data_IF_308456029732
#
_entry.id   IF_308456029732
#
_cell.length_a   1.000
_cell.length_b   1.000
_cell.length_c   1.000
_cell.angle_alpha   90.00
_cell.angle_beta   90.00
_cell.angle_gamma   90.00
#
_symmetry.space_group_name_H-M   'P 1'
#
loop_
_entity.id
_entity.type
_entity.pdbx_description
1 polymer ?
#
# COMPACT_ATOMS: atom_id res chain seq x y z
N UNK A 1 17.47 18.30 -2.08
CA UNK A 1 16.83 18.66 -1.60
C UNK A 1 16.08 18.41 -0.48
N UNK A 2 15.40 19.66 0.51
CA UNK A 2 14.54 18.77 1.55
C UNK A 2 13.21 18.56 1.69
N UNK A 3 12.88 17.36 2.00
CA UNK A 3 11.70 17.01 1.75
C UNK A 3 10.84 16.57 2.95
N UNK A 4 9.79 17.16 2.97
CA UNK A 4 8.67 16.62 4.09
C UNK A 4 7.93 16.00 3.80
N UNK A 5 7.61 14.73 4.13
CA UNK A 5 6.89 13.79 4.01
C UNK A 5 5.69 13.75 4.94
N UNK A 6 4.34 14.08 5.03
CA UNK A 6 3.00 13.79 6.03
C UNK A 6 2.60 12.87 5.76
N UNK A 7 2.36 12.13 7.18
CA UNK A 7 1.24 11.19 7.19
C UNK A 7 0.34 10.98 8.27
N UNK A 8 -0.98 10.73 7.74
CA UNK A 8 -1.65 10.36 9.10
C UNK A 8 -1.15 9.60 10.70
N UNK A 9 -0.40 8.10 10.48
CA UNK A 9 0.16 7.41 11.07
C UNK A 9 1.39 7.19 10.40
N UNK A 10 2.80 6.80 11.48
CA UNK A 10 3.85 6.25 11.17
C UNK A 10 4.68 4.96 12.23
N UNK A 11 5.61 4.73 11.64
CA UNK A 11 5.96 3.93 12.84
C UNK A 11 5.84 4.39 13.95
N UNK A 12 5.67 3.32 14.87
CA UNK A 12 5.71 1.89 14.89
C UNK A 12 3.92 1.52 14.56
N UNK A 13 3.43 2.46 14.08
CA UNK A 13 2.02 1.45 13.02
C UNK A 13 2.06 0.97 12.24
N UNK A 14 1.89 -0.13 12.23
CA UNK A 14 2.42 -0.99 10.71
C UNK A 14 1.08 -0.83 9.51
N UNK A 15 1.30 -0.70 8.67
CA UNK A 15 0.23 -0.37 7.21
C UNK A 15 1.01 -0.26 5.55
N UNK A 16 0.05 -0.03 4.64
CA UNK A 16 0.58 0.12 3.46
C UNK A 16 1.56 1.50 3.81
N UNK A 17 0.56 2.51 3.87
CA UNK A 17 0.81 4.08 3.33
C UNK A 17 2.19 4.38 4.57
N UNK A 18 1.95 3.57 5.79
CA UNK A 18 3.26 3.72 6.86
C UNK A 18 4.86 3.07 6.17
N UNK A 19 4.28 2.38 5.92
CA UNK A 19 5.48 1.08 4.66
C UNK A 19 5.95 2.02 3.43
N UNK A 20 5.30 2.45 3.06
CA UNK A 20 5.60 3.48 1.53
C UNK A 20 6.14 4.54 2.56
N UNK A 21 6.32 5.15 3.01
CA UNK A 21 6.29 6.79 3.76
C UNK A 21 7.87 6.13 4.01
N UNK A 22 7.82 5.23 4.89
CA UNK A 22 9.43 4.46 5.58
C UNK A 22 10.49 4.39 4.43
N UNK A 23 9.70 3.53 3.04
CA UNK A 23 10.76 3.46 1.81
C UNK A 23 11.14 4.58 1.58
N UNK A 24 10.08 5.08 1.40
CA UNK A 24 10.19 6.03 0.00
C UNK A 24 11.09 7.58 0.50
N UNK A 25 10.97 7.53 2.10
CA UNK A 25 11.79 8.61 3.30
C UNK A 25 13.74 7.75 2.51
N UNK A 26 13.63 6.57 3.36
CA UNK A 26 14.85 6.15 3.11
C UNK A 26 15.49 5.77 1.73
N UNK A 27 14.88 5.64 0.76
CA UNK A 27 15.40 5.87 -0.84
C UNK A 27 15.60 7.25 -1.15
N UNK A 28 14.69 7.76 -0.61
CA UNK A 28 15.15 9.73 -1.13
C UNK A 28 16.45 10.19 -0.34
N UNK A 29 16.66 9.52 0.59
CA UNK A 29 17.98 9.89 1.53
C UNK A 29 19.23 9.23 1.35
N UNK A 30 19.34 7.77 0.66
CA UNK A 30 19.87 7.47 -0.54
C UNK A 30 20.42 7.95 -1.49
N UNK A 31 19.66 9.29 -2.13
CA UNK A 31 20.02 9.80 -2.77
C UNK A 31 20.56 11.29 -2.60
N UNK A 32 20.78 11.37 -1.62
CA UNK A 32 21.03 12.27 -0.72
C UNK A 32 20.31 13.65 -0.58
N UNK A 33 19.06 13.62 -0.80
CA UNK A 33 18.06 14.35 0.01
C UNK A 33 17.80 14.26 2.33
N UNK A 34 17.65 15.65 2.25
CA UNK A 34 17.31 15.48 3.94
C UNK A 34 16.14 15.37 3.87
N UNK A 35 15.37 14.32 4.24
CA UNK A 35 14.06 13.69 4.84
C UNK A 35 13.68 14.06 5.80
N UNK A 36 12.35 14.16 6.38
CA UNK A 36 11.72 14.73 7.60
C UNK A 36 10.42 14.19 7.36
N UNK A 37 9.70 13.27 8.64
CA UNK A 37 8.15 12.40 8.07
C UNK A 37 7.72 13.39 9.43
N UNK A 38 6.64 14.28 8.74
CA UNK A 38 5.92 14.51 10.44
C UNK A 38 4.41 13.79 10.22
N UNK A 39 4.06 13.30 11.54
CA UNK A 39 2.93 12.68 11.83
C UNK A 39 1.97 12.89 13.59
N UNK A 40 1.33 11.83 13.54
CA UNK A 40 0.81 12.49 14.38
C UNK A 40 1.58 11.27 15.86
N UNK A 41 1.58 12.08 16.73
CA UNK A 41 2.11 11.41 18.13
C UNK A 41 0.87 10.13 18.52
N UNK A 42 1.01 8.78 18.73
CA UNK A 42 0.37 8.17 19.37
C UNK A 42 0.89 7.31 20.38
N UNK A 43 -0.19 7.49 21.66
CA UNK A 43 0.60 7.06 23.02
C UNK A 43 1.58 7.51 23.59
N UNK A 44 2.53 6.57 23.88
CA UNK A 44 4.10 7.48 24.59
C UNK A 44 5.38 7.15 23.32
N UNK A 45 4.96 7.51 22.03
CA UNK A 45 5.89 7.48 21.15
C UNK A 45 6.31 8.77 20.98
N UNK A 46 7.41 8.76 20.92
CA UNK A 46 8.76 9.92 21.33
C UNK A 46 8.39 11.52 20.06
N UNK A 47 8.56 12.36 20.42
CA UNK A 47 7.86 13.51 19.85
C UNK A 47 8.81 13.63 18.61
N UNK A 48 10.21 13.84 18.86
CA UNK A 48 11.35 13.42 17.67
C UNK A 48 11.98 12.07 17.68
N UNK A 49 12.59 11.40 17.14
CA UNK A 49 13.22 10.41 16.82
C UNK A 49 13.67 10.06 15.27
N UNK A 50 14.91 9.59 15.34
CA UNK A 50 15.73 8.93 13.98
C UNK A 50 15.53 7.86 13.62
N UNK A 51 14.90 7.35 12.49
CA UNK A 51 14.57 5.88 12.19
C UNK A 51 15.12 5.74 10.68
N UNK A 52 16.24 4.88 10.64
CA UNK A 52 16.60 4.65 9.63
C UNK A 52 17.30 5.38 8.60
N UNK A 53 17.92 6.13 9.53
CA UNK A 53 18.18 8.19 8.92
C UNK A 53 17.24 8.91 8.72
N UNK A 54 16.09 8.65 8.69
CA UNK A 54 14.81 9.55 8.60
C UNK A 54 13.97 10.41 9.39
N UNK A 55 14.01 11.81 10.12
CA UNK A 55 14.30 12.50 11.28
C UNK A 55 12.27 12.50 10.73
N UNK A 56 11.66 12.00 12.35
CA UNK A 56 10.59 11.28 12.34
C UNK A 56 10.66 12.61 13.35
N UNK A 57 9.16 13.74 13.62
CA UNK A 57 8.23 14.28 14.37
C UNK A 57 6.98 13.96 14.31
N UNK A 58 6.62 13.83 15.90
CA UNK A 58 5.39 13.54 15.75
C UNK A 58 4.70 14.64 16.63
N UNK A 59 3.16 14.77 16.49
CA UNK A 59 2.83 15.96 16.65
C UNK A 59 1.52 15.46 17.72
N UNK A 60 1.23 16.03 19.06
CA UNK A 60 0.22 15.42 19.41
C UNK A 60 -1.33 15.79 18.98
N UNK A 61 -2.19 15.42 19.10
CA UNK A 61 -3.57 15.45 18.54
C UNK A 61 -4.52 16.44 19.16
N UNK A 62 -5.11 17.79 18.48
CA UNK A 62 -5.74 18.63 19.14
C UNK A 62 -7.31 18.31 19.32
N UNK A 63 -7.55 17.29 18.06
CA UNK A 63 -8.52 16.26 17.71
C UNK A 63 -8.13 15.01 17.49
N UNK A 64 -9.17 13.94 18.69
CA UNK A 64 -9.21 12.50 18.26
C UNK A 64 -10.54 12.34 18.64
N UNK A 65 -10.97 12.02 17.44
CA UNK A 65 -11.64 11.22 16.79
C UNK A 65 -11.50 9.71 16.51
N UNK A 66 -12.88 8.85 16.19
CA UNK A 66 -12.12 7.82 15.88
C UNK A 66 -11.83 7.48 14.53
N UNK A 67 -12.20 8.26 13.29
CA UNK A 67 -11.90 8.82 12.01
C UNK A 67 -10.89 10.03 11.80
N UNK A 68 -11.20 10.67 12.90
CA UNK A 68 -10.83 12.36 12.70
C UNK A 68 -9.60 12.53 13.64
N UNK A 69 -8.85 12.46 13.34
CA UNK A 69 -7.23 12.95 13.61
C UNK A 69 -6.83 14.51 13.47
N UNK A 70 -6.40 14.84 14.10
CA UNK A 70 -5.66 16.93 13.57
C UNK A 70 -5.14 17.17 14.83
N UNK A 71 -3.71 17.71 14.03
CA UNK A 71 -2.79 18.57 15.17
C UNK A 71 -2.50 20.00 14.60
N UNK A 72 -2.92 20.80 15.45
CA UNK A 72 -2.85 22.39 15.03
C UNK A 72 -1.12 22.71 15.30
N UNK A 73 -0.34 21.50 15.96
CA UNK A 73 0.96 21.63 16.05
C UNK A 73 1.68 21.10 14.44
N UNK A 74 0.95 20.20 13.64
CA UNK A 74 1.48 19.35 12.64
C UNK A 74 1.02 20.66 11.62
N UNK A 75 -0.06 21.22 11.70
CA UNK A 75 -0.82 22.03 10.29
C UNK A 75 0.30 23.24 11.10
N UNK A 76 0.83 24.02 11.17
CA UNK A 76 1.49 25.11 12.21
C UNK A 76 3.54 24.30 11.32
N UNK A 77 3.81 23.37 11.64
CA UNK A 77 5.13 23.12 11.03
C UNK A 77 5.02 22.99 9.53
N UNK A 78 3.59 22.25 9.00
CA UNK A 78 3.79 22.05 7.58
C UNK A 78 3.40 23.76 6.84
N UNK A 79 2.74 24.41 7.57
CA UNK A 79 2.70 26.01 7.08
C UNK A 79 4.12 26.51 7.01
N UNK A 80 4.42 26.44 8.51
CA UNK A 80 5.84 27.21 8.64
C UNK A 80 6.84 26.52 8.00
N UNK A 81 7.61 25.31 7.60
CA UNK A 81 8.29 24.99 7.44
C UNK A 81 8.93 25.23 5.58
N UNK A 82 9.72 25.49 5.40
CA UNK A 82 11.29 26.25 4.42
C UNK A 82 11.55 24.80 3.60
N UNK A 83 11.09 23.95 3.51
CA UNK A 83 11.53 22.89 2.92
C UNK A 83 11.68 22.94 1.51
N UNK A 84 11.84 22.15 0.96
CA UNK A 84 11.52 23.23 -0.82
C UNK A 84 10.50 22.04 -0.57
N UNK A 85 10.06 21.37 -0.60
CA UNK A 85 8.56 20.45 -0.96
C UNK A 85 8.10 19.78 -0.15
N UNK A 86 6.71 19.89 0.23
CA UNK A 86 5.66 19.05 1.11
C UNK A 86 5.11 17.97 0.20
N UNK A 87 5.26 16.63 0.57
CA UNK A 87 4.34 15.48 -0.25
C UNK A 87 3.29 15.08 1.27
N UNK A 88 2.29 14.70 1.04
CA UNK A 88 0.82 14.34 1.64
C UNK A 88 0.81 12.64 1.27
N UNK A 89 0.41 12.14 2.16
CA UNK A 89 0.36 10.62 1.96
C UNK A 89 -1.32 10.13 2.50
N UNK A 90 -2.18 9.58 1.33
CA UNK A 90 -3.64 9.32 1.83
C UNK A 90 -4.37 10.40 1.53
N UNK A 91 -5.28 10.42 0.32
CA UNK A 91 -6.38 10.68 0.03
C UNK A 91 -7.56 10.97 1.38
N UNK A 92 -7.38 9.80 1.77
CA UNK A 92 -8.70 9.60 3.16
C UNK A 92 -8.66 10.49 4.17
N UNK A 93 -7.22 10.94 4.40
CA UNK A 93 -7.21 11.52 6.03
C UNK A 93 -7.15 12.56 5.80
N UNK A 94 -8.03 13.46 7.02
CA UNK A 94 -8.40 14.38 7.15
C UNK A 94 -7.26 15.82 7.56
N UNK A 95 -5.73 15.07 8.29
CA UNK A 95 -4.75 15.39 7.98
C UNK A 95 -4.09 16.12 6.69
N UNK A 96 -4.41 15.45 6.06
CA UNK A 96 -3.93 15.36 4.39
C UNK A 96 -4.17 16.49 3.83
N UNK A 97 -5.57 16.63 4.10
CA UNK A 97 -6.52 17.52 3.66
C UNK A 97 -6.40 19.11 4.55
N UNK A 98 -6.21 18.96 5.39
CA UNK A 98 -6.00 19.73 6.11
C UNK A 98 -4.88 20.68 6.00
N UNK A 99 -4.14 19.52 5.73
CA UNK A 99 -1.98 20.11 5.45
C UNK A 99 -2.06 20.98 4.42
N UNK A 100 -2.97 20.32 3.20
CA UNK A 100 -3.35 20.92 2.15
C UNK A 100 -3.04 21.79 2.04
N UNK A 101 -4.20 22.49 2.47
CA UNK A 101 -4.54 23.50 2.82
C UNK A 101 -3.91 24.85 3.30
N UNK A 102 -2.90 24.11 4.94
CA UNK A 102 -2.25 24.76 5.14
C UNK A 102 -1.10 25.30 4.65
N UNK A 103 -0.56 24.37 3.34
CA UNK A 103 0.80 24.58 2.80
C UNK A 103 0.91 25.79 2.30
N UNK A 104 2.11 26.42 1.68
CA UNK A 104 2.33 27.66 0.65
C UNK A 104 2.96 27.82 -0.15
N UNK A 105 4.09 26.30 -0.41
CA UNK A 105 4.97 26.05 -1.13
C UNK A 105 4.76 24.95 -2.11
N UNK A 106 5.74 24.59 -2.63
CA UNK A 106 5.33 23.24 -3.43
C UNK A 106 4.78 22.03 -2.49
N UNK A 107 3.53 21.86 -3.62
CA UNK A 107 3.25 20.43 -3.01
C UNK A 107 2.84 19.34 -3.63
N UNK A 108 3.16 17.89 -3.56
CA UNK A 108 2.83 16.29 -4.11
C UNK A 108 1.76 15.67 -2.83
N UNK A 109 0.98 15.41 -3.13
CA UNK A 109 -0.26 14.53 -2.84
C UNK A 109 -0.18 13.13 -3.29
N UNK A 110 0.19 12.28 -2.64
CA UNK A 110 -0.05 10.63 -3.43
C UNK A 110 -1.27 10.26 -2.42
N UNK A 111 -2.14 9.81 -3.54
CA UNK A 111 -3.68 9.46 -2.61
C UNK A 111 -3.87 8.30 -2.53
N UNK A 112 -3.30 7.40 -2.81
CA UNK A 112 -3.56 5.68 -1.97
C UNK A 112 -4.97 5.58 -2.32
N UNK A 113 -6.11 5.81 -3.30
CA UNK A 113 -7.24 6.07 -3.37
C UNK A 113 -7.43 4.52 -4.01
N UNK A 114 -8.54 3.77 -3.61
CA UNK A 114 -9.39 3.18 -3.89
C UNK A 114 -10.89 2.56 -4.29
N UNK A 115 -11.44 4.10 -4.25
CA UNK A 115 -12.72 4.24 -4.74
C UNK A 115 -13.67 4.46 -3.97
N UNK A 116 -13.82 3.20 -2.85
CA UNK A 116 -15.33 3.28 -1.99
C UNK A 116 -14.84 2.99 -0.68
N UNK A 117 -15.84 3.03 0.26
CA UNK A 117 -15.63 2.44 1.56
C UNK A 117 -16.53 1.66 1.98
N UNK A 118 -16.43 0.93 3.01
CA UNK A 118 -16.99 -0.52 2.86
C UNK A 118 -18.66 -0.46 3.57
N UNK A 119 -19.43 -0.06 3.20
CA UNK A 119 -20.90 -0.15 3.81
C UNK A 119 -21.49 1.07 2.86
N UNK A 120 -23.08 0.62 2.68
CA UNK A 120 -23.63 1.98 2.16
C UNK A 120 -23.62 3.43 2.72
N UNK A 121 -23.41 3.38 4.09
CA UNK A 121 -23.89 4.31 4.73
C UNK A 121 -22.48 5.36 4.70
N UNK A 122 -21.05 4.98 4.60
CA UNK A 122 -20.09 4.94 4.29
C UNK A 122 -19.93 5.16 2.80
N UNK A 123 -20.22 4.20 2.18
CA UNK A 123 -20.16 5.30 1.12
C UNK A 123 -20.74 6.11 0.43
N UNK A 124 -22.07 6.47 1.23
CA UNK A 124 -23.19 8.18 0.84
C UNK A 124 -22.07 8.91 1.45
N UNK A 125 -21.92 8.90 2.67
CA UNK A 125 -20.53 9.91 3.17
C UNK A 125 -19.26 10.02 2.51
N UNK A 126 -18.89 8.84 2.12
CA UNK A 126 -17.63 9.14 1.33
C UNK A 126 -17.68 10.15 -0.28
N UNK A 127 -19.08 10.05 -0.65
CA UNK A 127 -19.72 11.03 -2.18
C UNK A 127 -19.45 12.52 -1.33
N UNK A 128 -20.06 12.83 -0.51
CA UNK A 128 -19.95 13.99 0.72
C UNK A 128 -18.47 14.18 0.31
N UNK A 129 -17.56 13.72 0.92
CA UNK A 129 -16.00 13.80 1.54
C UNK A 129 -15.17 13.69 -0.13
N UNK A 130 -15.77 13.34 -0.79
CA UNK A 130 -14.97 13.43 -2.76
C UNK A 130 -14.97 15.09 -2.99
N UNK A 131 -16.28 15.71 -2.53
CA UNK A 131 -16.27 17.20 -2.57
C UNK A 131 -15.45 18.09 -2.06
N UNK A 132 -14.98 17.47 -0.81
CA UNK A 132 -13.42 18.46 -0.39
C UNK A 132 -12.30 18.16 -0.61
N UNK A 133 -12.35 16.73 -1.15
CA UNK A 133 -11.10 16.18 -1.62
C UNK A 133 -11.03 16.74 -2.67
N UNK A 134 -11.80 17.35 -3.81
CA UNK A 134 -11.17 17.70 -4.95
C UNK A 134 -10.68 19.08 -4.83
N UNK A 135 -10.95 19.48 -3.45
CA UNK A 135 -10.46 20.84 -3.16
C UNK A 135 -8.88 21.19 -2.75
N UNK A 136 -8.77 19.60 -2.31
CA UNK A 136 -7.51 19.51 -2.02
C UNK A 136 -6.36 19.22 -2.85
N UNK A 137 -6.78 18.16 -3.92
CA UNK A 137 -5.80 17.59 -5.22
C UNK A 137 -6.13 19.07 -6.02
N UNK A 138 -7.29 19.57 -6.14
CA UNK A 138 -6.87 21.31 -6.99
C UNK A 138 -5.74 21.94 -6.30
N UNK A 139 -5.09 21.89 -5.03
CA UNK A 139 -3.67 22.83 -4.28
C UNK A 139 -2.69 22.12 -4.79
N UNK A 140 -2.94 20.72 -5.19
CA UNK A 140 -1.49 19.63 -5.49
C UNK A 140 -0.92 20.40 -6.72
N UNK A 141 0.51 20.76 -6.52
CA UNK A 141 1.13 21.04 -8.16
C UNK A 141 1.59 19.98 -9.04
N UNK A 142 1.21 18.47 -8.25
CA UNK A 142 1.11 17.10 -9.07
C UNK A 142 0.74 15.98 -7.55
N UNK A 143 0.09 14.65 -8.44
CA UNK A 143 -0.71 14.35 -7.83
C UNK A 143 -0.11 12.78 -8.27
N UNK A 144 0.74 11.74 -7.09
CA UNK A 144 0.78 10.76 -7.32
C UNK A 144 -0.56 10.14 -7.12
N UNK A 145 -0.32 8.79 -8.25
CA UNK A 145 -1.22 7.38 -8.06
C UNK A 145 -0.24 6.32 -8.31
N UNK A 146 -0.51 4.94 -7.24
CA UNK A 146 0.48 4.52 -6.47
C UNK A 146 -0.06 2.96 -8.17
N UNK A 147 -0.79 3.58 -9.12
CA UNK A 147 -1.31 2.24 -10.32
C UNK A 147 -1.95 3.28 -11.35
N UNK A 148 -2.35 2.74 -12.53
CA UNK A 148 -3.43 3.14 -13.57
C UNK A 148 -4.62 2.99 -13.12
N UNK A 149 -4.58 1.60 -12.74
CA UNK A 149 -6.47 1.33 -12.01
C UNK A 149 -6.58 3.02 -11.15
N UNK A 150 -5.95 3.09 -10.17
CA UNK A 150 -5.95 3.90 -9.07
C UNK A 150 -6.01 5.47 -10.13
N UNK A 151 -5.39 5.75 -10.80
CA UNK A 151 -5.14 6.94 -12.08
C UNK A 151 -6.93 7.63 -12.37
N UNK A 152 -7.65 6.32 -13.21
CA UNK A 152 -8.58 6.18 -13.87
C UNK A 152 -9.38 6.30 -12.84
N UNK A 153 -9.32 5.73 -11.35
CA UNK A 153 -10.73 6.14 -10.86
C UNK A 153 -10.40 7.32 -9.91
N UNK A 154 -9.27 8.43 -9.55
CA UNK A 154 -8.58 9.23 -9.70
C UNK A 154 -9.36 10.61 -10.54
N UNK A 155 -9.29 10.04 -12.05
CA UNK A 155 -9.67 10.97 -12.80
C UNK A 155 -11.04 10.80 -13.38
N UNK A 156 -11.64 9.97 -12.95
CA UNK A 156 -13.47 9.46 -13.00
C UNK A 156 -14.07 10.33 -11.54
N UNK A 157 -13.26 10.09 -10.75
CA UNK A 157 -14.28 10.58 -9.16
C UNK A 157 -13.50 12.32 -8.89
N UNK A 158 -12.43 12.66 -9.86
CA UNK A 158 -11.93 14.03 -9.47
C UNK A 158 -11.08 14.47 -10.80
N UNK A 159 -11.92 14.80 -11.65
CA UNK A 159 -12.11 14.73 -13.02
C UNK A 159 -10.54 16.76 -12.85
N UNK A 160 -10.55 17.65 -12.52
CA UNK A 160 -9.75 18.29 -11.62
C UNK A 160 -8.74 18.12 -12.02
N UNK A 161 -8.16 17.21 -11.43
CA UNK A 161 -6.90 16.40 -11.05
C UNK A 161 -6.21 16.04 -12.39
N UNK A 162 -6.44 15.68 -13.75
CA UNK A 162 -6.00 15.12 -14.59
C UNK A 162 -4.56 15.69 -15.39
N UNK A 163 -4.24 16.65 -15.53
CA UNK A 163 -3.60 17.08 -16.02
C UNK A 163 -2.35 17.21 -14.94
N UNK A 164 -2.42 16.88 -13.87
CA UNK A 164 -1.12 16.76 -12.59
C UNK A 164 -1.33 15.74 -12.03
N UNK A 165 -1.65 14.69 -12.79
CA UNK A 165 -1.75 13.01 -11.94
C UNK A 165 -0.48 12.69 -12.92
N UNK A 166 0.09 11.45 -12.16
CA UNK A 166 1.61 10.82 -12.19
C UNK A 166 1.27 9.39 -12.16
N UNK A 167 1.20 8.00 -12.43
CA UNK A 167 1.60 6.69 -11.82
C UNK A 167 2.98 6.87 -11.51
N UNK A 168 3.24 6.48 -10.20
CA UNK A 168 4.48 6.25 -9.18
C UNK A 168 3.98 5.22 -8.71
N UNK A 169 4.15 3.74 -9.02
CA UNK A 169 4.32 2.76 -8.32
C UNK A 169 5.14 2.50 -6.78
N UNK A 170 4.40 1.51 -5.77
CA UNK A 170 5.32 1.82 -4.08
C UNK A 170 6.43 0.33 -5.64
N UNK A 171 7.90 1.02 -4.51
CA UNK A 171 8.93 -0.19 -4.69
C UNK A 171 8.90 -1.33 -4.04
N UNK A 172 9.46 -2.16 -4.75
CA UNK A 172 9.75 -3.67 -3.81
C UNK A 172 11.35 -3.87 -3.32
N UNK A 173 11.44 -4.17 -2.37
CA UNK A 173 12.80 -4.45 -1.94
C UNK A 173 13.51 -6.18 -2.74
N UNK A 174 13.63 -5.88 -3.71
CA UNK A 174 14.04 -7.03 -4.55
C UNK A 174 14.99 -7.74 -4.31
N UNK A 175 16.47 -7.08 -3.97
CA UNK A 175 17.74 -7.66 -3.37
C UNK A 175 17.30 -8.10 -2.00
N UNK A 176 16.49 -8.11 -1.09
CA UNK A 176 16.31 -8.68 0.30
C UNK A 176 15.31 -9.28 0.25
N UNK A 177 14.52 -9.51 -0.85
CA UNK A 177 13.41 -10.84 -1.23
C UNK A 177 14.58 -11.49 -1.91
N UNK A 178 15.10 -11.57 -2.77
CA UNK A 178 16.01 -12.43 -3.52
C UNK A 178 17.30 -13.71 -2.73
N UNK A 179 17.47 -12.68 -1.94
CA UNK A 179 18.64 -12.52 -0.79
C UNK A 179 17.63 -13.38 0.28
N UNK A 180 16.54 -13.32 0.99
CA UNK A 180 16.11 -13.91 1.70
C UNK A 180 16.27 -16.04 1.66
N UNK A 181 16.76 -16.94 2.75
CA UNK A 181 16.52 -17.82 2.95
C UNK A 181 15.03 -18.42 2.60
N UNK A 182 14.99 -19.54 2.00
CA UNK A 182 14.28 -20.47 1.27
C UNK A 182 14.08 -21.67 3.09
N UNK A 183 12.62 -21.87 3.22
CA UNK A 183 12.15 -22.96 4.00
C UNK A 183 11.90 -24.23 3.30
N UNK A 184 12.31 -25.34 2.56
CA UNK A 184 11.41 -26.67 2.73
C UNK A 184 10.82 -27.08 3.39
N UNK A 185 9.38 -27.47 3.46
CA UNK A 185 8.76 -28.18 3.93
C UNK A 185 8.63 -29.45 4.33
N UNK A 186 9.32 -29.83 5.66
CA UNK A 186 9.30 -31.58 5.72
C UNK A 186 8.31 -32.33 5.20
N UNK A 187 6.76 -31.44 5.20
CA UNK A 187 5.46 -32.26 5.00
C UNK A 187 4.95 -32.58 3.50
N UNK A 188 6.20 -32.48 2.33
CA UNK A 188 5.94 -32.00 1.34
C UNK A 188 4.72 -31.35 0.68
N UNK A 189 4.36 -30.87 1.29
CA UNK A 189 2.98 -29.96 0.90
C UNK A 189 2.79 -28.87 0.44
N UNK A 190 2.42 -28.09 -0.70
CA UNK A 190 2.54 -26.40 -0.96
C UNK A 190 2.40 -25.63 -0.51
N UNK A 191 2.97 -24.60 -0.20
CA UNK A 191 2.54 -23.62 1.07
C UNK A 191 1.94 -22.29 -0.01
N UNK A 192 0.45 -21.89 0.99
CA UNK A 192 -0.20 -21.16 0.63
C UNK A 192 0.28 -19.49 1.42
N UNK A 193 0.28 -18.96 0.72
CA UNK A 193 0.57 -17.40 2.06
C UNK A 193 -0.29 -16.63 1.66
N UNK A 194 -1.22 -15.73 2.85
CA UNK A 194 -1.89 -14.75 2.74
C UNK A 194 -1.02 -13.33 3.46
N UNK A 195 -1.07 -12.33 2.92
CA UNK A 195 -0.29 -11.79 3.91
C UNK A 195 -1.19 -10.20 3.78
N UNK A 196 -1.43 -9.49 4.86
CA UNK A 196 -1.91 -8.24 5.19
C UNK A 196 -3.09 -8.10 6.69
N UNK A 197 -3.21 -7.01 6.70
CA UNK A 197 -4.49 -6.65 7.41
C UNK A 197 -5.60 -7.53 7.27
N UNK A 198 -5.65 -8.28 8.76
CA UNK A 198 -7.20 -9.25 8.90
C UNK A 198 -8.60 -8.15 8.93
N UNK A 199 -8.73 -7.37 8.19
CA UNK A 199 -9.53 -6.38 7.63
C UNK A 199 -10.91 -7.14 6.78
N UNK A 200 -12.37 -7.00 6.50
CA UNK A 200 -13.25 -7.74 5.98
C UNK A 200 -13.11 -7.48 4.51
N UNK A 201 -12.37 -6.52 4.07
CA UNK A 201 -12.43 -6.25 2.76
C UNK A 201 -11.24 -7.03 2.26
N UNK A 202 -10.37 -7.21 2.68
CA UNK A 202 -9.28 -8.67 2.58
C UNK A 202 -10.06 -10.07 2.38
N UNK A 203 -10.80 -10.10 2.38
CA UNK A 203 -11.66 -11.08 2.20
C UNK A 203 -10.73 -12.70 2.04
N UNK A 204 -10.41 -12.89 3.50
CA UNK A 204 -9.14 -13.92 3.80
C UNK A 204 -10.46 -15.13 4.19
N UNK A 205 -11.64 -14.59 4.72
CA UNK A 205 -12.31 -15.94 4.34
C UNK A 205 -12.60 -16.82 3.61
N UNK A 206 -12.76 -16.10 2.22
CA UNK A 206 -13.05 -17.04 1.16
C UNK A 206 -11.49 -17.88 0.69
N UNK A 207 -10.11 -17.60 0.99
CA UNK A 207 -9.21 -18.07 1.16
C UNK A 207 -9.34 -19.66 1.95
N UNK A 208 -9.64 -19.31 3.62
CA UNK A 208 -10.39 -20.53 4.44
C UNK A 208 -11.35 -21.12 3.77
N UNK A 209 -12.10 -20.71 3.25
CA UNK A 209 -13.58 -21.38 2.95
C UNK A 209 -12.57 -22.39 1.16
N UNK A 210 -11.77 -21.89 0.45
CA UNK A 210 -11.26 -22.83 -0.67
C UNK A 210 -10.16 -24.09 0.03
N UNK A 211 -9.50 -23.69 0.99
CA UNK A 211 -8.88 -24.70 1.96
C UNK A 211 -9.83 -26.16 1.85
N UNK A 212 -10.84 -26.09 2.40
CA UNK A 212 -11.39 -27.20 2.32
C UNK A 212 -11.23 -28.11 1.19
N UNK A 213 -11.15 -27.24 0.16
CA UNK A 213 -10.94 -28.46 -1.33
C UNK A 213 -9.67 -28.32 -1.53
N UNK A 214 -8.67 -28.30 -0.65
CA UNK A 214 -6.78 -27.83 -1.23
C UNK A 214 -6.22 -28.62 0.10
N UNK A 215 -6.93 -28.93 1.71
CA UNK A 215 -6.35 -29.06 2.84
C UNK A 215 -5.30 -30.27 2.41
N UNK A 216 -5.14 -31.48 1.59
CA UNK A 216 -4.30 -32.38 1.36
C UNK A 216 -3.02 -32.11 0.66
N UNK A 217 -3.15 -31.15 -0.21
CA UNK A 217 -1.98 -31.03 -0.44
C UNK A 217 -1.40 -29.46 -0.42
N UNK A 218 -1.80 -28.82 0.28
CA UNK A 218 -1.57 -27.60 1.12
C UNK A 218 -1.81 -27.33 2.09
N UNK A 219 -0.98 -26.19 2.74
CA UNK A 219 -1.54 -25.44 4.11
C UNK A 219 -1.20 -24.44 4.11
N UNK A 220 -1.99 -23.60 4.48
CA UNK A 220 -2.40 -22.16 4.69
C UNK A 220 -1.88 -21.36 5.89
N UNK A 221 -0.69 -20.62 5.46
CA UNK A 221 -0.25 -19.47 6.36
C UNK A 221 -0.54 -18.00 6.06
N UNK A 222 -1.30 -17.63 7.31
CA UNK A 222 -1.78 -16.21 7.47
C UNK A 222 -1.19 -15.01 7.74
N UNK A 223 -0.88 -13.96 7.53
CA UNK A 223 0.45 -13.17 7.92
C UNK A 223 -0.51 -12.03 8.07
N UNK A 224 -0.12 -11.52 9.96
CA UNK A 224 -0.72 -10.01 9.83
C UNK A 224 -1.90 -9.64 11.36
N UNK A 225 -2.58 -8.91 11.23
CA UNK A 225 -3.51 -8.81 12.33
C UNK A 225 -4.61 -7.74 11.75
N UNK A 226 -5.80 -8.00 12.46
CA UNK A 226 -7.13 -7.10 12.24
C UNK A 226 -8.69 -8.01 12.53
N UNK A 227 -9.04 -7.08 12.66
CA UNK A 227 -10.36 -7.36 13.26
C UNK A 227 -11.01 -8.24 13.40
N UNK A 228 -10.65 -8.82 11.96
CA UNK A 228 -11.79 -10.17 11.52
C UNK A 228 -10.94 -11.36 11.83
N UNK A 229 -10.04 -11.28 12.78
CA UNK A 229 -9.30 -12.59 13.33
C UNK A 229 -9.55 -13.65 13.84
N UNK A 230 -10.47 -13.08 14.72
CA UNK A 230 -11.69 -14.28 15.54
C UNK A 230 -12.70 -14.88 14.74
N UNK A 231 -13.38 -14.22 13.71
CA UNK A 231 -13.85 -14.74 12.77
C UNK A 231 -13.75 -15.79 12.07
N UNK A 232 -12.34 -15.48 11.76
CA UNK A 232 -11.61 -16.34 10.62
C UNK A 232 -11.02 -17.37 11.39
N UNK A 233 -10.28 -17.77 13.04
CA UNK A 233 -10.52 -18.36 13.32
C UNK A 233 -11.89 -19.30 13.63
N UNK A 234 -12.96 -19.43 14.24
CA UNK A 234 -13.95 -19.46 15.01
C UNK A 234 -14.39 -19.80 12.68
N UNK A 235 -14.26 -19.75 11.64
CA UNK A 235 -14.38 -20.77 10.54
C UNK A 235 -13.36 -21.52 10.19
N UNK A 236 -12.10 -21.28 10.79
CA UNK A 236 -11.19 -22.30 10.47
C UNK A 236 -11.95 -23.76 11.20
N UNK A 237 -11.93 -23.35 12.72
CA UNK A 237 -12.45 -24.72 13.65
C UNK A 237 -14.22 -25.28 12.99
N UNK A 238 -15.03 -24.17 12.20
CA UNK A 238 -16.02 -25.18 11.70
C UNK A 238 -15.97 -26.09 10.60
N UNK A 239 -15.13 -25.51 9.85
CA UNK A 239 -13.81 -26.27 8.68
C UNK A 239 -13.66 -27.67 8.76
N UNK A 240 -12.98 -27.61 10.22
CA UNK A 240 -12.11 -28.80 10.59
C UNK A 240 -10.88 -28.58 9.90
N UNK A 241 -10.40 -27.28 9.96
CA UNK A 241 -9.27 -26.83 9.04
C UNK A 241 -7.93 -26.60 9.96
N UNK A 242 -7.91 -27.04 11.21
CA UNK A 242 -7.07 -26.37 12.27
C UNK A 242 -5.41 -26.82 12.35
N UNK A 243 -5.26 -28.38 11.55
CA UNK A 243 -3.88 -28.56 11.03
C UNK A 243 -3.89 -28.47 9.49
N UNK A 244 -4.37 -27.62 9.32
CA UNK A 244 -3.80 -27.17 7.77
C UNK A 244 -3.92 -25.49 7.65
N UNK A 245 -4.46 -24.99 8.45
CA UNK A 245 -4.87 -22.93 8.33
C UNK A 245 -3.69 -22.90 9.72
N UNK A 246 -2.81 -22.06 9.40
CA UNK A 246 -1.69 -21.44 10.67
C UNK A 246 -2.04 -19.91 10.49
N UNK A 247 -2.76 -19.25 11.63
CA UNK A 247 -2.37 -17.91 11.84
C UNK A 247 -1.14 -17.11 12.45
N UNK A 248 0.00 -17.26 11.67
CA UNK A 248 1.46 -16.41 11.63
C UNK A 248 1.11 -14.89 12.74
N UNK A 249 0.20 -14.39 12.76
CA UNK A 249 0.41 -12.92 13.46
C UNK A 249 1.21 -11.89 12.94
N UNK A 250 1.48 -11.02 13.53
CA UNK A 250 2.54 -10.33 12.56
C UNK A 250 4.26 -10.93 12.77
N UNK A 251 5.02 -11.17 12.09
CA UNK A 251 6.26 -11.18 12.08
C UNK A 251 7.65 -10.34 11.57
N UNK A 252 8.40 -10.72 11.39
CA UNK A 252 9.93 -9.64 11.38
C UNK A 252 9.81 -9.65 9.75
N UNK A 253 10.00 -8.70 9.14
CA UNK A 253 10.26 -8.78 7.55
C UNK A 253 11.07 -9.88 7.15
N UNK A 254 12.17 -9.83 7.67
CA UNK A 254 13.31 -11.32 7.39
C UNK A 254 12.31 -12.81 7.15
N UNK A 255 11.77 -12.60 8.41
CA UNK A 255 10.55 -13.75 8.26
C UNK A 255 9.38 -13.92 7.43
N UNK A 256 8.86 -13.24 6.61
CA UNK A 256 8.06 -12.49 5.87
C UNK A 256 8.74 -12.87 4.47
N UNK A 257 9.78 -12.46 4.26
CA UNK A 257 10.63 -12.30 2.68
C UNK A 257 10.87 -13.86 2.59
N UNK A 258 10.89 -14.40 3.91
CA UNK A 258 11.28 -16.31 3.73
C UNK A 258 10.17 -16.75 3.36
N UNK A 259 9.03 -16.95 4.04
CA UNK A 259 7.66 -17.18 3.95
C UNK A 259 7.19 -17.13 2.03
N UNK A 260 7.91 -15.76 1.60
CA UNK A 260 7.61 -15.60 0.41
C UNK A 260 8.02 -16.20 -0.62
N UNK A 261 9.34 -16.59 -0.58
CA UNK A 261 10.39 -17.33 -0.93
C UNK A 261 10.27 -18.61 -1.00
N UNK A 262 9.54 -19.14 0.08
CA UNK A 262 8.83 -20.27 0.24
C UNK A 262 7.58 -20.96 -0.08
N UNK A 263 6.65 -20.19 -0.56
CA UNK A 263 5.66 -19.78 -1.15
C UNK A 263 5.03 -20.95 -2.37
N UNK A 264 4.37 -21.69 -2.31
CA UNK A 264 4.25 -22.21 -3.75
C UNK A 264 3.35 -21.44 -4.75
N UNK A 265 2.51 -20.77 -3.61
CA UNK A 265 1.23 -19.56 -4.46
C UNK A 265 1.04 -18.40 -3.19
N UNK A 266 0.95 -17.30 -3.69
CA UNK A 266 0.56 -16.46 -2.82
C UNK A 266 -0.81 -15.78 -3.04
N UNK A 267 -2.06 -15.81 -2.26
CA UNK A 267 -3.11 -15.33 -2.50
C UNK A 267 -4.20 -14.13 -1.85
N UNK A 268 -4.32 -13.19 -2.87
CA UNK A 268 -5.43 -11.70 -2.47
C UNK A 268 -6.19 -12.10 -2.69
N UNK A 269 -7.09 -12.16 -2.15
CA UNK A 269 -8.96 -12.22 -2.23
C UNK A 269 -9.49 -10.68 -2.20
N UNK A 270 -8.61 -9.70 -1.97
CA UNK A 270 -9.01 -8.53 -1.63
C UNK A 270 -10.07 -8.23 -2.23
N UNK A 271 -10.94 -7.36 -2.20
CA UNK A 271 -12.20 -6.83 -2.58
C UNK A 271 -11.55 -4.62 -3.45
N UNK A 272 -10.87 -4.32 -2.66
CA UNK A 272 -10.20 -3.69 -2.53
C UNK A 272 -8.38 -3.28 -2.59
N UNK A 273 -7.45 -2.64 -3.66
CA UNK A 273 -6.64 -2.06 -3.24
C UNK A 273 -6.56 -1.07 -4.41
N UNK A 274 -5.13 -0.13 -3.83
CA UNK A 274 -5.06 1.00 -5.08
C UNK A 274 -3.77 0.71 -5.37
N UNK A 275 -2.78 -0.75 -5.43
CA UNK A 275 -1.89 -1.11 -5.72
C UNK A 275 -1.81 -3.01 -5.83
N UNK A 276 -1.89 -3.49 -4.71
CA UNK A 276 -1.49 -4.68 -3.62
C UNK A 276 -0.09 -4.55 -4.55
N UNK A 277 0.70 -4.16 -3.11
CA UNK A 277 2.63 -4.67 -3.08
C UNK A 277 2.61 -5.88 -2.72
N UNK A 278 1.91 -7.13 -2.15
CA UNK A 278 2.30 -8.02 -1.67
C UNK A 278 2.12 -9.13 -2.83
N UNK A 279 1.51 -8.99 -3.68
CA UNK A 279 1.35 -9.76 -5.34
C UNK A 279 2.84 -9.60 -6.35
N UNK A 280 3.44 -8.02 -5.85
CA UNK A 280 4.91 -8.17 -6.38
C UNK A 280 5.49 -8.31 -5.82
N UNK A 281 5.69 -8.36 -4.36
CA UNK A 281 6.70 -8.79 -3.94
C UNK A 281 6.68 -10.38 -4.02
N UNK A 282 5.71 -10.86 -4.11
CA UNK A 282 5.48 -12.81 -4.25
C UNK A 282 6.55 -12.83 -5.70
N UNK A 283 5.39 -11.94 -7.05
CA UNK A 283 6.25 -12.41 -8.08
C UNK A 283 7.76 -12.71 -7.85
N UNK A 284 8.53 -11.04 -7.47
CA UNK A 284 9.87 -11.44 -6.49
C UNK A 284 10.38 -12.33 -6.52
N UNK A 285 9.65 -12.80 -4.75
CA UNK A 285 10.13 -14.32 -4.82
C UNK A 285 9.78 -15.37 -5.44
N UNK A 286 9.61 -15.84 -6.77
CA UNK A 286 8.78 -16.21 -7.68
C UNK A 286 7.96 -17.18 -7.34
N UNK A 287 6.99 -16.96 -6.20
CA UNK A 287 5.88 -17.39 -6.42
C UNK A 287 4.71 -17.53 -7.58
N UNK A 288 3.65 -18.06 -7.59
CA UNK A 288 2.71 -18.38 -8.58
C UNK A 288 1.68 -17.30 -7.58
N UNK A 289 1.11 -16.41 -8.15
CA UNK A 289 -0.05 -15.89 -7.71
C UNK A 289 -1.38 -15.86 -7.73
N UNK A 290 -2.59 -16.12 -7.38
CA UNK A 290 -3.93 -15.83 -7.49
C UNK A 290 -4.28 -14.98 -6.38
N UNK A 291 -4.63 -14.21 -7.73
CA UNK A 291 -5.75 -13.00 -7.64
C UNK A 291 -7.35 -12.65 -7.84
N UNK A 292 -7.54 -12.11 -7.10
CA UNK A 292 -9.52 -11.40 -6.91
C UNK A 292 -9.05 -10.64 -8.36
N UNK A 293 -10.62 -11.07 -9.18
CA UNK A 293 -10.65 -9.73 -10.80
C UNK A 293 -11.23 -8.73 -10.41
N UNK A 294 -10.00 -7.44 -9.38
CA UNK A 294 -9.95 -6.23 -9.19
C UNK A 294 -9.44 -5.52 -10.27
N UNK A 295 -9.62 -3.71 -10.44
CA UNK A 295 -8.44 -3.27 -11.24
C UNK A 295 -7.19 -3.33 -11.00
N UNK A 296 -7.07 -3.56 -10.02
CA UNK A 296 -5.36 -3.21 -9.82
C UNK A 296 -4.60 -4.24 -9.77
N UNK A 297 -5.64 -5.69 -9.14
CA UNK A 297 -4.81 -6.83 -9.70
C UNK A 297 -4.70 -7.44 -11.07
N UNK A 298 -6.07 -7.01 -11.75
CA UNK A 298 -6.03 -6.88 -13.90
C UNK A 298 -4.57 -6.46 -14.19
N UNK A 299 -4.21 -5.23 -13.29
CA UNK A 299 -2.91 -4.48 -13.99
C UNK A 299 -1.51 -5.28 -13.50
N UNK A 300 -1.52 -5.97 -12.27
CA UNK A 300 -0.72 -6.82 -12.17
C UNK A 300 -0.62 -8.08 -13.17
N UNK A 301 -1.79 -8.88 -13.24
CA UNK A 301 -2.44 -10.20 -14.03
C UNK A 301 -1.90 -9.48 -15.13
N UNK A 302 -1.63 -8.37 -16.00
CA UNK A 302 -1.80 -8.16 -17.66
C UNK A 302 0.01 -8.01 -17.33
N UNK A 303 0.69 -7.67 -16.65
CA UNK A 303 2.14 -7.01 -16.31
C UNK A 303 2.87 -8.50 -16.15
N UNK A 304 2.22 -9.14 -15.48
CA UNK A 304 2.76 -10.47 -15.30
C UNK A 304 2.33 -12.16 -15.46
N UNK A 305 1.56 -12.26 -16.49
CA UNK A 305 0.26 -13.12 -17.19
C UNK A 305 0.92 -14.49 -16.84
N UNK A 306 2.57 -15.24 -16.80
CA UNK A 306 3.00 -16.34 -16.14
C UNK A 306 3.00 -16.27 -14.66
N UNK A 307 2.73 -15.48 -14.28
CA UNK A 307 2.59 -15.94 -12.66
C UNK A 307 1.87 -15.91 -11.61
N UNK A 308 0.64 -14.89 -12.57
CA UNK A 308 -0.69 -14.76 -11.95
C UNK A 308 -1.27 -15.22 -12.71
N UNK A 309 -2.42 -15.67 -11.85
CA UNK A 309 -4.25 -16.11 -12.13
C UNK A 309 -5.22 -15.50 -11.37
N UNK A 310 -6.20 -15.49 -12.25
CA UNK A 310 -7.26 -14.62 -11.72
C UNK A 310 -8.48 -14.80 -11.51
N UNK A 311 -9.15 -14.48 -10.42
CA UNK A 311 -10.78 -15.31 -9.86
C UNK A 311 -11.39 -14.51 -9.87
N UNK A 312 -12.80 -14.73 -10.20
CA UNK A 312 -13.98 -13.86 -9.97
C UNK A 312 -14.33 -13.49 -8.56
N UNK A 313 -14.29 -12.28 -8.21
CA UNK A 313 -15.09 -12.14 -7.12
C UNK A 313 -16.13 -12.58 -6.65
N UNK A 314 -16.86 -13.33 -7.47
CA UNK A 314 -18.17 -14.11 -6.96
C UNK A 314 -17.69 -15.23 -6.93
N UNK A 315 -16.65 -15.67 -7.32
CA UNK A 315 -16.08 -17.46 -7.36
C UNK A 315 -16.72 -18.26 -5.92
N UNK A 316 -16.70 -19.33 -5.92
CA UNK A 316 -16.74 -20.20 -5.18
C UNK A 316 -16.04 -20.73 -4.61
N UNK A 317 -15.88 -21.80 -3.43
CA UNK A 317 -14.70 -22.27 -2.68
C UNK A 317 -14.16 -23.24 -3.38
N UNK A 318 -14.22 -23.80 -4.91
CA UNK A 318 -14.12 -25.11 -5.38
C UNK A 318 -13.26 -24.39 -6.47
N UNK A 319 -13.80 -23.23 -7.16
CA UNK A 319 -13.40 -22.23 -8.45
C UNK A 319 -11.65 -21.65 -7.54
N UNK A 320 -11.89 -20.88 -6.54
CA UNK A 320 -10.85 -20.15 -5.73
C UNK A 320 -9.39 -21.38 -5.32
N UNK A 321 -10.31 -22.72 -5.27
CA UNK A 321 -9.18 -23.34 -4.99
C UNK A 321 -8.44 -23.97 -6.62
N UNK A 322 -9.20 -23.99 -7.23
CA UNK A 322 -8.96 -24.36 -8.52
C UNK A 322 -7.44 -23.49 -9.06
N UNK A 323 -8.29 -21.67 -9.08
CA UNK A 323 -7.21 -20.94 -9.56
C UNK A 323 -5.96 -20.90 -8.82
N UNK A 324 -6.43 -21.28 -7.16
CA UNK A 324 -4.91 -21.32 -6.19
C UNK A 324 -4.01 -22.81 -6.99
N UNK A 325 -4.56 -23.57 -7.38
CA UNK A 325 -3.48 -24.43 -7.43
C UNK A 325 -3.15 -24.31 -9.28
N UNK A 326 -3.97 -23.90 -10.12
CA UNK A 326 -3.17 -23.09 -11.41
C UNK A 326 -2.06 -22.05 -11.12
N UNK A 327 -2.33 -21.40 -10.21
CA UNK A 327 -1.03 -20.04 -10.04
C UNK A 327 -0.12 -20.98 -9.08
N UNK A 328 -0.18 -22.10 -8.10
CA UNK A 328 1.14 -22.93 -7.93
C UNK A 328 2.14 -23.47 -8.98
N UNK A 329 1.48 -23.80 -9.88
CA UNK A 329 1.56 -24.35 -10.92
C UNK A 329 2.48 -23.22 -12.03
N UNK A 330 2.65 -22.02 -11.80
CA UNK A 330 3.08 -20.81 -12.58
C UNK A 330 4.19 -20.34 -11.47
N UNK A 331 4.60 -21.22 -10.22
CA UNK A 331 5.82 -20.73 -9.21
C UNK A 331 7.02 -21.22 -10.08
N UNK A 332 8.20 -20.27 -10.17
CA UNK A 332 9.26 -20.18 -10.92
C UNK A 332 10.64 -19.41 -10.62
N UNK A 333 11.92 -19.51 -10.71
CA UNK A 333 12.95 -19.31 -9.90
C UNK A 333 13.46 -17.87 -11.28
N UNK A 334 13.31 -17.62 -12.16
CA UNK A 334 13.58 -16.24 -12.54
C UNK A 334 12.33 -15.05 -12.86
N UNK A 335 13.34 -14.15 -12.59
CA UNK A 335 12.23 -12.83 -12.28
C UNK A 335 11.61 -12.27 -13.50
N UNK A 336 10.49 -12.49 -13.91
CA UNK A 336 9.83 -12.32 -15.26
C UNK A 336 10.08 -10.77 -15.65
N UNK A 337 10.19 -10.32 -17.10
CA UNK A 337 10.46 -9.33 -17.78
C UNK A 337 11.89 -7.95 -16.74
N UNK A 338 11.22 -7.38 -16.68
CA UNK A 338 11.94 -6.15 -15.88
C UNK A 338 11.86 -6.08 -14.73
N UNK A 339 10.80 -7.17 -14.39
CA UNK A 339 10.12 -7.30 -12.60
C UNK A 339 9.67 -6.29 -12.05
N UNK A 340 8.89 -5.94 -11.48
CA UNK A 340 8.63 -4.58 -10.05
C UNK A 340 9.38 -3.86 -10.22
N UNK A 341 9.22 -2.03 -9.94
CA UNK A 341 10.02 -1.13 -9.41
C UNK A 341 10.73 -2.05 -8.27
N UNK A 342 11.94 -1.04 -8.22
CA UNK A 342 12.76 -0.96 -6.67
C UNK A 342 12.48 -0.02 -6.28
N UNK A 343 12.88 0.35 -5.07
CA UNK A 343 12.77 1.40 -4.23
C UNK A 343 13.67 2.58 -4.73
N UNK A 344 14.76 2.28 -5.50
CA UNK A 344 15.81 3.28 -6.23
C UNK A 344 14.68 3.85 -7.21
N UNK A 345 14.51 2.93 -7.91
CA UNK A 345 14.08 3.24 -9.62
C UNK A 345 12.84 4.06 -8.90
N UNK A 346 11.82 3.57 -8.11
CA UNK A 346 10.91 4.91 -7.02
C UNK A 346 11.18 6.33 -6.71
N UNK A 347 12.59 6.11 -6.27
CA UNK A 347 13.31 7.73 -5.71
C UNK A 347 13.58 8.00 -6.34
N UNK A 348 14.09 7.75 -7.58
CA UNK A 348 14.77 9.05 -8.83
C UNK A 348 13.74 9.42 -9.79
N UNK A 349 12.32 8.31 -9.67
CA UNK A 349 10.97 9.25 -10.50
C UNK A 349 10.53 9.84 -9.83
N UNK A 350 10.73 9.67 -8.57
CA UNK A 350 9.81 10.56 -7.37
C UNK A 350 11.01 12.16 -7.15
N UNK A 351 12.28 11.91 -7.11
CA UNK A 351 13.16 12.96 -7.28
C UNK A 351 13.09 13.95 -9.17
N UNK A 352 12.57 13.02 -9.97
CA UNK A 352 12.85 14.15 -10.99
C UNK A 352 11.18 14.73 -11.31
N UNK A 353 9.97 13.83 -10.19
CA UNK A 353 9.29 14.72 -10.03
C UNK A 353 9.00 16.21 -9.18
N UNK A 354 10.20 16.33 -7.80
CA UNK A 354 10.15 16.58 -6.96
C UNK A 354 10.49 18.25 -7.81
N UNK A 355 11.76 18.02 -8.79
CA UNK A 355 12.59 19.19 -9.49
C UNK A 355 11.87 19.60 -10.38
N UNK A 356 10.52 18.93 -11.23
CA UNK A 356 9.69 19.63 -12.12
C UNK A 356 9.16 20.56 -11.01
N UNK A 357 8.31 20.15 -9.82
CA UNK A 357 7.61 20.96 -9.03
C UNK A 357 7.97 22.27 -8.75
N UNK A 358 9.21 22.21 -8.33
CA UNK A 358 9.88 23.10 -7.86
C UNK A 358 10.92 24.34 -8.83
N UNK A 359 10.69 23.54 -9.87
CA UNK A 359 10.93 25.03 -11.22
C UNK A 359 10.69 26.01 -10.76
N UNK A 360 11.10 27.13 -11.33
CA UNK A 360 10.20 28.30 -11.13
C UNK A 360 9.08 27.94 -12.71
N UNK A 361 8.04 28.63 -12.56
CA UNK A 361 7.28 28.92 -13.87
C UNK A 361 7.89 30.03 -14.63
N UNK A 362 8.42 29.80 -15.72
CA UNK A 362 8.92 30.35 -16.60
C UNK A 362 7.51 31.03 -17.45
N UNK A 363 6.46 30.74 -17.30
CA UNK A 363 4.96 31.36 -17.79
C UNK A 363 4.59 32.54 -16.93
N UNK A 364 4.98 33.46 -16.43
CA UNK A 364 4.26 34.57 -15.93
C UNK A 364 5.01 36.14 -16.55
N UNK A 365 5.55 35.91 -17.75
CA UNK A 365 5.90 37.49 -17.77
C UNK A 365 4.60 37.97 -18.61
N UNK A 366 4.04 38.72 -17.62
CA UNK A 366 3.00 39.63 -17.99
C UNK A 366 3.53 40.52 -18.70
N UNK A 367 2.51 40.67 -20.17
CA UNK A 367 2.45 41.65 -21.09
C UNK A 367 1.86 42.67 -20.62
N UNK A 368 2.18 43.18 -19.80
CA UNK A 368 1.46 44.78 -19.47
C UNK A 368 2.63 46.08 -20.71
N UNK A 369 1.56 46.12 -21.46
CA UNK A 369 1.81 46.96 -22.60
C UNK A 369 0.43 48.36 -23.11
#
# INVERSE_FOLDING_TARGET
>A
MRVTLVSNRFAPSVGGVQSLVMRLGVALQGTGHQVSVLTHQLADDPEEEVLSGVLVRRFRPTVRLEHLTVSIGLLRAVRSTADDIVHLFSYHDVVTQAAAVARRGPLVVTTAYHGSSEGRLRSRAHVAYRRTGDRVLERADQIVCLSEAERTLVHEHFPSSRDRTRVIPCGIDVDAILAAATSDRADGRGSIVVIGRLDRYKRVDRVVRAMSHLCHGFRLDIFGAGEARAELEVLVGHLGLAGTVEFRGRVSDAALRSALRSASVVCSASALESQGIVPLEAIVAGAGVALSDIPAHRETAYRFPERCVLFSESAQALELAEAIRSAAGKRGASLPGSGPESWDDVAAEMEALYQHVCRPSTSKVSVHR
#
